data_IF_035594450121
#
_entry.id   IF_035594450121
#
_cell.length_a   1.000
_cell.length_b   1.000
_cell.length_c   1.000
_cell.angle_alpha   90.00
_cell.angle_beta   90.00
_cell.angle_gamma   90.00
#
_symmetry.space_group_name_H-M   'P 1'
#
loop_
_entity.id
_entity.type
_entity.pdbx_description
1 polymer ?
#
# COMPACT_ATOMS: atom_id res chain seq x y z
N UNK A 1 7.66 17.76 -63.31
CA UNK A 1 8.54 19.25 -62.92
C UNK A 1 8.34 20.05 -61.69
N UNK A 2 10.11 20.43 -61.50
CA UNK A 2 10.25 21.15 -60.75
C UNK A 2 9.83 21.43 -59.08
N UNK A 3 10.68 21.03 -58.18
CA UNK A 3 12.02 21.46 -57.94
C UNK A 3 11.73 22.93 -57.38
N UNK A 4 12.10 23.12 -56.03
CA UNK A 4 13.19 24.00 -55.57
C UNK A 4 13.94 23.66 -54.12
N UNK A 5 15.08 23.46 -53.99
CA UNK A 5 16.28 23.71 -52.90
C UNK A 5 16.42 25.23 -52.31
N UNK A 6 16.31 25.38 -51.18
CA UNK A 6 16.98 26.49 -50.30
C UNK A 6 17.36 25.86 -49.41
N UNK A 7 18.76 25.61 -48.82
CA UNK A 7 20.24 26.20 -48.78
C UNK A 7 20.23 27.45 -48.51
N UNK A 8 20.98 27.49 -47.02
CA UNK A 8 22.33 28.21 -46.60
C UNK A 8 21.53 29.18 -45.12
N UNK A 9 22.10 29.57 -44.38
CA UNK A 9 23.73 29.71 -44.10
C UNK A 9 24.14 29.28 -42.61
N UNK A 10 25.36 29.40 -42.74
CA UNK A 10 26.29 29.18 -41.69
C UNK A 10 26.94 30.37 -41.30
N UNK A 11 27.11 30.97 -40.15
CA UNK A 11 27.45 31.94 -39.75
C UNK A 11 28.49 31.49 -38.57
N UNK A 12 29.91 31.77 -38.91
CA UNK A 12 30.52 31.76 -37.97
C UNK A 12 30.97 33.42 -37.76
N UNK A 13 31.15 33.34 -36.26
CA UNK A 13 31.69 34.90 -35.74
C UNK A 13 33.17 34.44 -34.57
N UNK A 14 34.23 34.67 -35.70
CA UNK A 14 35.35 35.02 -35.11
C UNK A 14 36.01 35.95 -34.50
N UNK A 15 36.45 35.94 -33.79
CA UNK A 15 37.53 37.34 -33.30
C UNK A 15 37.26 38.24 -31.65
N UNK A 16 37.85 38.13 -30.98
CA UNK A 16 39.46 38.86 -30.87
C UNK A 16 39.97 38.72 -29.35
N UNK A 17 41.05 38.23 -29.49
CA UNK A 17 42.09 38.37 -27.75
C UNK A 17 42.61 39.86 -28.07
N UNK A 18 42.24 40.52 -27.20
CA UNK A 18 42.93 41.51 -26.81
C UNK A 18 44.07 41.35 -25.77
N UNK A 19 44.88 41.38 -25.86
CA UNK A 19 46.13 41.46 -24.56
C UNK A 19 46.01 43.17 -24.12
N UNK A 20 45.79 43.10 -23.12
CA UNK A 20 46.61 44.82 -22.37
C UNK A 20 47.00 44.40 -20.70
N UNK A 21 48.41 43.94 -20.97
CA UNK A 21 49.37 44.47 -19.79
C UNK A 21 49.72 45.57 -19.66
N UNK A 22 48.92 46.12 -17.96
CA UNK A 22 49.46 47.46 -17.55
C UNK A 22 50.12 46.89 -16.38
N UNK A 23 51.40 47.21 -16.25
CA UNK A 23 52.38 47.52 -15.10
C UNK A 23 52.27 48.65 -14.23
N UNK A 24 52.34 48.82 -12.93
CA UNK A 24 52.79 49.84 -11.92
C UNK A 24 52.27 49.28 -10.41
N UNK A 25 53.51 49.13 -10.26
CA UNK A 25 54.19 50.14 -9.20
C UNK A 25 53.69 49.74 -7.89
N UNK A 26 54.67 49.05 -7.24
CA UNK A 26 54.76 49.11 -5.25
C UNK A 26 54.23 50.47 -4.73
N UNK A 27 53.66 50.59 -3.91
CA UNK A 27 53.94 51.30 -2.09
C UNK A 27 53.72 50.17 -0.91
N UNK A 28 54.13 50.11 -0.10
CA UNK A 28 54.46 49.00 0.77
C UNK A 28 53.99 50.06 1.91
N UNK A 29 52.71 49.37 2.54
CA UNK A 29 52.24 50.28 3.60
C UNK A 29 52.49 48.52 4.65
N UNK A 30 53.35 48.62 5.22
CA UNK A 30 53.36 47.62 6.25
C UNK A 30 52.05 48.25 7.47
N UNK A 31 51.19 47.48 7.35
CA UNK A 31 50.42 47.69 9.17
C UNK A 31 50.67 45.96 9.55
N UNK A 32 51.52 45.60 10.64
CA UNK A 32 51.40 44.62 11.40
C UNK A 32 50.63 45.01 12.49
N UNK A 33 49.05 44.31 11.98
CA UNK A 33 47.90 43.94 12.83
C UNK A 33 48.31 42.32 12.82
N UNK A 34 49.56 42.17 14.06
CA UNK A 34 49.06 40.61 14.98
C UNK A 34 47.73 40.60 15.77
N UNK A 35 46.44 40.40 15.53
CA UNK A 35 45.63 39.55 15.77
C UNK A 35 46.05 38.36 16.48
N UNK A 36 46.27 38.17 17.86
CA UNK A 36 46.81 36.95 18.63
C UNK A 36 45.59 36.18 18.79
N UNK A 37 44.73 35.58 17.89
CA UNK A 37 44.03 34.45 18.20
C UNK A 37 44.22 33.71 18.91
N UNK A 38 43.55 34.37 20.39
CA UNK A 38 43.54 33.54 21.89
C UNK A 38 42.78 32.50 21.33
N UNK A 39 43.12 31.05 21.12
CA UNK A 39 42.50 30.05 21.20
C UNK A 39 42.09 29.74 22.66
N UNK A 40 40.68 29.86 22.68
CA UNK A 40 40.03 29.66 23.74
C UNK A 40 39.15 28.35 23.48
N UNK A 41 40.63 26.93 24.23
CA UNK A 41 40.46 25.79 24.30
C UNK A 41 38.58 25.82 24.65
N UNK A 42 37.55 25.60 23.86
CA UNK A 42 36.52 24.94 24.42
C UNK A 42 36.59 23.82 24.95
N UNK A 43 36.50 23.53 26.53
CA UNK A 43 36.25 22.00 26.50
C UNK A 43 35.22 21.35 25.98
N UNK A 44 35.40 20.24 25.23
CA UNK A 44 34.36 19.20 24.91
C UNK A 44 33.25 18.95 26.05
N UNK A 45 32.10 19.24 26.07
CA UNK A 45 31.11 18.46 26.41
C UNK A 45 31.74 16.84 26.90
N UNK A 46 32.03 16.89 28.74
CA UNK A 46 32.35 15.54 28.76
C UNK A 46 30.69 14.22 28.84
N UNK A 47 31.20 13.57 27.64
CA UNK A 47 30.14 12.63 27.45
C UNK A 47 29.35 12.11 28.93
N UNK A 48 28.34 12.43 29.32
CA UNK A 48 27.45 11.86 30.09
C UNK A 48 27.52 10.47 29.70
N UNK A 49 27.86 9.74 30.27
CA UNK A 49 27.10 8.01 29.38
C UNK A 49 25.50 7.90 30.07
N UNK A 50 24.94 7.89 28.31
CA UNK A 50 23.39 7.55 28.49
C UNK A 50 23.33 6.41 29.36
N UNK A 51 22.19 6.39 29.89
CA UNK A 51 21.88 5.43 31.25
C UNK A 51 21.71 4.13 30.31
N UNK A 52 22.25 3.25 31.40
CA UNK A 52 22.21 1.75 30.91
C UNK A 52 20.74 1.26 30.29
N UNK A 53 20.65 0.97 29.17
CA UNK A 53 19.35 0.58 28.40
C UNK A 53 18.86 -0.54 29.48
N UNK A 54 17.55 -0.53 30.38
CA UNK A 54 17.27 -1.53 30.85
C UNK A 54 16.50 -2.29 29.98
N UNK A 55 16.89 -3.81 29.92
CA UNK A 55 16.17 -4.62 28.76
C UNK A 55 15.06 -4.31 29.21
N UNK A 56 14.01 -4.11 28.26
CA UNK A 56 12.84 -4.25 28.05
C UNK A 56 12.08 -5.61 29.04
N UNK A 57 11.40 -5.81 30.07
CA UNK A 57 10.69 -6.95 29.95
C UNK A 57 10.57 -8.09 29.31
N UNK A 58 11.28 -9.15 29.95
CA UNK A 58 11.13 -10.21 28.33
C UNK A 58 9.71 -10.56 28.49
N UNK A 59 8.82 -10.18 27.33
CA UNK A 59 7.60 -10.49 27.25
C UNK A 59 7.30 -12.23 27.63
N UNK A 60 6.32 -12.12 28.25
CA UNK A 60 6.32 -13.54 28.48
C UNK A 60 4.78 -13.80 28.11
N UNK A 61 4.74 -15.20 27.06
CA UNK A 61 3.73 -14.73 26.11
C UNK A 61 2.76 -14.90 27.17
N UNK A 62 1.50 -14.17 26.93
CA UNK A 62 0.18 -14.91 28.10
C UNK A 62 -0.42 -15.72 27.58
N UNK A 63 -0.54 -17.04 27.95
CA UNK A 63 -1.54 -17.89 27.48
C UNK A 63 -2.57 -17.86 26.94
N UNK A 64 -2.71 -17.84 25.84
CA UNK A 64 -3.86 -17.22 24.84
C UNK A 64 -5.12 -17.93 25.43
N UNK A 65 -6.35 -17.65 25.40
CA UNK A 65 -7.25 -18.33 25.83
C UNK A 65 -7.82 -19.61 24.71
N UNK A 66 -7.84 -20.11 25.39
CA UNK A 66 -8.74 -20.69 24.18
C UNK A 66 -10.07 -20.53 23.45
N UNK A 67 -10.12 -20.69 22.18
CA UNK A 67 -11.40 -20.16 21.30
C UNK A 67 -12.25 -20.79 22.36
N UNK A 68 -13.27 -19.83 23.12
CA UNK A 68 -14.89 -20.66 23.18
C UNK A 68 -15.21 -20.75 22.24
N UNK A 69 -15.64 -21.65 20.97
CA UNK A 69 -16.44 -22.07 20.50
C UNK A 69 -17.75 -21.97 20.64
N UNK A 70 -18.66 -21.12 20.66
CA UNK A 70 -19.93 -20.86 20.80
C UNK A 70 -20.63 -21.57 19.84
N UNK A 71 -20.87 -22.74 19.99
CA UNK A 71 -21.68 -23.28 18.81
C UNK A 71 -23.03 -23.27 19.01
N UNK A 72 -23.60 -21.76 18.25
CA UNK A 72 -25.27 -21.62 17.92
C UNK A 72 -25.61 -22.96 16.80
N UNK A 73 -26.25 -23.40 17.61
CA UNK A 73 -26.70 -25.23 16.98
C UNK A 73 -27.96 -24.56 16.17
N UNK A 74 -26.83 -23.70 14.80
CA UNK A 74 -28.18 -23.81 13.33
C UNK A 74 -28.74 -25.34 13.08
N UNK A 75 -30.18 -25.33 13.73
CA UNK A 75 -30.88 -26.26 12.97
C UNK A 75 -30.41 -26.63 11.63
N UNK A 76 -29.88 -27.25 10.88
CA UNK A 76 -29.69 -27.73 9.41
C UNK A 76 -31.11 -27.72 8.95
N UNK A 77 -31.83 -27.52 8.79
CA UNK A 77 -32.90 -28.05 7.24
C UNK A 77 -32.44 -28.25 6.04
N UNK A 78 -31.33 -28.91 5.43
CA UNK A 78 -30.17 -28.77 4.45
C UNK A 78 -31.66 -30.14 3.35
N UNK A 79 -32.22 -29.36 2.71
CA UNK A 79 -33.03 -29.94 1.95
C UNK A 79 -31.93 -30.07 0.64
N UNK A 80 -30.78 -31.50 -0.10
CA UNK A 80 -30.38 -31.72 -1.10
C UNK A 80 -30.93 -31.19 -2.30
N UNK A 81 -30.42 -29.82 -2.83
CA UNK A 81 -30.30 -29.59 -4.11
C UNK A 81 -29.71 -30.20 -5.24
N UNK A 82 -30.23 -31.12 -5.94
CA UNK A 82 -30.05 -31.81 -6.70
C UNK A 82 -29.25 -30.48 -7.91
N UNK A 83 -28.16 -30.82 -8.29
CA UNK A 83 -27.59 -29.99 -9.09
C UNK A 83 -27.48 -30.95 -10.46
N UNK A 84 -28.36 -30.24 -11.32
CA UNK A 84 -28.63 -31.00 -12.36
C UNK A 84 -29.19 -29.52 -12.84
N UNK A 85 -29.01 -28.72 -14.21
CA UNK A 85 -29.10 -27.68 -15.40
C UNK A 85 -29.21 -26.80 -14.52
N UNK A 86 -27.69 -25.69 -14.22
CA UNK A 86 -27.52 -25.17 -14.49
C UNK A 86 -27.37 -24.50 -15.71
N UNK A 87 -28.14 -23.72 -16.54
CA UNK A 87 -28.44 -23.16 -17.50
C UNK A 87 -27.79 -21.68 -17.73
N UNK A 88 -26.90 -21.46 -18.38
CA UNK A 88 -26.39 -19.77 -17.85
C UNK A 88 -27.46 -19.49 -18.70
N UNK A 89 -28.58 -18.29 -17.50
CA UNK A 89 -29.06 -17.57 -18.11
C UNK A 89 -29.41 -15.90 -17.30
N UNK A 90 -28.41 -15.15 -17.33
CA UNK A 90 -28.82 -13.80 -16.92
C UNK A 90 -27.76 -13.56 -15.70
N UNK A 91 -26.41 -12.81 -16.45
CA UNK A 91 -25.81 -11.79 -15.61
C UNK A 91 -27.03 -11.41 -14.18
N UNK A 92 -27.17 -11.82 -13.01
CA UNK A 92 -27.49 -11.21 -11.76
C UNK A 92 -27.04 -9.85 -11.63
N UNK A 93 -27.90 -9.19 -12.18
CA UNK A 93 -28.05 -7.38 -11.83
C UNK A 93 -27.48 -7.27 -11.02
N UNK A 94 -25.81 -7.02 -9.84
CA UNK A 94 -25.52 -6.47 -9.61
C UNK A 94 -26.04 -5.11 -8.89
N UNK A 95 -26.99 -4.93 -7.90
CA UNK A 95 -27.80 -4.02 -7.37
C UNK A 95 -27.13 -3.23 -6.25
N UNK A 96 -26.51 -3.61 -5.41
CA UNK A 96 -26.52 -3.63 -4.20
C UNK A 96 -25.61 -1.74 -3.90
N UNK A 97 -24.51 -1.77 -4.71
CA UNK A 97 -23.92 -0.61 -5.16
C UNK A 97 -24.94 1.03 -5.98
N UNK A 98 -26.15 0.43 -6.51
CA UNK A 98 -27.11 0.98 -6.79
C UNK A 98 -27.28 2.18 -6.15
N UNK A 99 -27.86 1.40 -4.31
CA UNK A 99 -28.17 2.34 -3.60
C UNK A 99 -27.58 3.35 -2.98
N UNK A 100 -27.90 4.36 -3.49
CA UNK A 100 -27.20 5.67 -2.66
C UNK A 100 -27.05 5.83 -1.24
N UNK A 101 -27.43 5.09 -0.70
CA UNK A 101 -26.94 4.83 0.86
C UNK A 101 -26.35 3.50 0.94
N UNK A 102 -25.79 2.60 0.04
CA UNK A 102 -24.92 1.67 0.43
C UNK A 102 -23.69 2.00 1.16
N UNK A 103 -22.90 3.02 0.53
CA UNK A 103 -21.53 3.14 1.41
C UNK A 103 -22.07 3.93 2.52
N UNK A 104 -22.77 4.25 3.30
CA UNK A 104 -23.26 4.78 4.41
C UNK A 104 -23.56 4.05 5.29
N UNK A 105 -24.02 2.67 4.63
CA UNK A 105 -25.15 1.61 6.14
C UNK A 105 -24.42 0.26 5.60
N UNK A 106 -23.31 -0.21 4.76
CA UNK A 106 -22.32 -1.25 4.77
C UNK A 106 -22.03 -1.37 6.53
N UNK A 107 -22.33 -2.91 6.82
CA UNK A 107 -21.32 -3.29 8.28
C UNK A 107 -20.36 -3.91 8.14
N UNK A 108 -19.07 -3.84 8.86
CA UNK A 108 -18.06 -4.56 8.62
C UNK A 108 -17.89 -5.23 9.97
N UNK A 109 -18.20 -6.40 10.22
CA UNK A 109 -17.51 -7.48 11.72
C UNK A 109 -16.07 -8.01 11.45
N UNK A 110 -15.86 -7.67 12.35
CA UNK A 110 -13.95 -7.77 12.65
C UNK A 110 -13.55 -8.39 13.96
N UNK A 111 -12.89 -9.75 13.92
CA UNK A 111 -12.35 -10.59 14.57
C UNK A 111 -11.21 -10.53 15.16
N UNK A 112 -10.66 -10.22 16.48
CA UNK A 112 -9.28 -10.16 16.37
C UNK A 112 -8.89 -9.18 17.13
N UNK A 113 -7.38 -8.13 17.29
CA UNK A 113 -6.99 -7.04 17.56
C UNK A 113 -6.29 -6.19 16.64
N UNK A 114 -6.71 -4.77 16.75
CA UNK A 114 -6.03 -3.75 15.66
C UNK A 114 -4.53 -3.96 15.94
N UNK A 115 -3.68 -4.52 14.21
CA UNK A 115 -2.64 -4.13 14.37
C UNK A 115 -1.57 -3.43 15.10
N UNK A 116 -0.31 -3.52 15.35
CA UNK A 116 0.34 -2.22 15.67
C UNK A 116 0.63 -1.50 14.41
N UNK A 117 1.00 -0.38 14.56
CA UNK A 117 1.28 0.56 13.47
C UNK A 117 3.03 -0.06 12.95
N UNK A 118 3.35 0.07 11.79
CA UNK A 118 4.99 -0.11 11.30
C UNK A 118 5.73 0.56 12.34
N UNK A 119 6.90 0.69 12.61
CA UNK A 119 7.72 1.04 13.17
C UNK A 119 8.87 1.49 11.75
N UNK A 120 9.87 2.64 12.04
CA UNK A 120 10.78 2.59 11.35
C UNK A 120 11.68 1.62 10.49
N UNK A 121 11.95 0.76 11.59
CA UNK A 121 13.53 -0.55 11.16
C UNK A 121 12.60 -2.10 11.10
N UNK A 122 11.28 -1.89 11.52
CA UNK A 122 10.25 -2.90 11.42
C UNK A 122 9.26 -2.98 11.67
N UNK A 123 8.48 -4.04 11.27
CA UNK A 123 6.89 -4.42 11.53
C UNK A 123 6.75 -4.75 12.36
N UNK A 124 6.49 -4.56 13.49
CA UNK A 124 5.67 -5.50 14.49
C UNK A 124 4.64 -6.26 14.51
N UNK A 125 3.88 -6.02 13.25
CA UNK A 125 2.71 -6.89 12.81
C UNK A 125 3.09 -8.53 12.58
N UNK A 126 4.30 -8.54 12.07
CA UNK A 126 4.38 -9.64 10.89
C UNK A 126 4.67 -10.70 12.30
N UNK A 127 4.40 -12.11 11.67
CA UNK A 127 3.88 -12.92 12.69
C UNK A 127 2.65 -12.94 13.84
N UNK A 128 2.17 -12.04 13.63
CA UNK A 128 0.94 -11.91 14.39
C UNK A 128 -0.68 -12.37 13.57
N UNK A 129 -1.49 -12.95 14.30
CA UNK A 129 -2.53 -13.35 13.49
C UNK A 129 -3.31 -12.13 13.37
N UNK A 130 -3.75 -12.06 12.24
CA UNK A 130 -4.24 -11.44 10.96
C UNK A 130 -5.80 -10.98 11.80
N UNK A 131 -6.23 -9.72 11.76
CA UNK A 131 -7.65 -9.78 11.94
C UNK A 131 -8.58 -10.42 11.31
N UNK A 132 -9.75 -11.23 11.12
CA UNK A 132 -10.62 -12.00 10.37
C UNK A 132 -11.61 -10.69 10.23
N UNK A 133 -11.89 -10.33 9.00
CA UNK A 133 -12.82 -9.84 8.81
C UNK A 133 -13.66 -9.89 7.94
N UNK A 134 -15.32 -9.75 8.41
CA UNK A 134 -16.26 -10.45 7.45
C UNK A 134 -17.20 -8.84 6.69
N UNK A 135 -17.34 -8.99 5.70
CA UNK A 135 -18.29 -7.85 5.24
C UNK A 135 -18.46 -8.38 3.62
N UNK A 136 -19.31 -6.63 2.84
CA UNK A 136 -19.65 -6.77 1.44
C UNK A 136 -19.17 -6.80 0.72
N UNK A 137 -19.27 -7.24 -0.91
CA UNK A 137 -18.65 -6.53 -1.89
C UNK A 137 -18.80 -5.56 -2.20
N UNK A 138 -18.46 -5.56 -3.39
CA UNK A 138 -19.33 -3.87 -4.36
C UNK A 138 -20.61 -4.62 -4.86
N UNK A 139 -20.22 -6.19 -5.13
CA UNK A 139 -21.84 -6.58 -6.02
C UNK A 139 -22.67 -7.09 -4.81
N UNK A 140 -22.37 -6.95 -3.12
CA UNK A 140 -23.05 -7.10 -2.39
C UNK A 140 -23.53 -8.44 -1.69
N UNK A 141 -22.55 -9.45 -2.31
CA UNK A 141 -21.86 -11.11 -2.23
C UNK A 141 -21.01 -10.45 -0.59
N UNK A 142 -21.38 -11.35 -0.11
CA UNK A 142 -20.08 -11.60 1.27
C UNK A 142 -19.24 -12.18 1.05
N UNK A 143 -17.74 -12.14 1.78
CA UNK A 143 -16.68 -12.08 1.91
C UNK A 143 -16.14 -12.20 3.37
N UNK A 144 -15.20 -12.98 3.26
CA UNK A 144 -14.50 -13.10 4.23
C UNK A 144 -12.74 -13.28 4.52
N UNK A 145 -11.90 -12.14 5.38
CA UNK A 145 -10.85 -11.99 4.63
C UNK A 145 -9.98 -12.79 6.58
N UNK A 146 -9.08 -13.23 6.17
CA UNK A 146 -8.13 -13.60 7.02
C UNK A 146 -8.40 -14.68 7.61
N UNK A 147 -8.25 -15.57 9.07
CA UNK A 147 -8.32 -16.80 9.20
C UNK A 147 -7.10 -18.25 8.69
N UNK A 148 -7.75 -19.17 8.87
CA UNK A 148 -6.54 -20.30 7.90
C UNK A 148 -7.34 -20.29 6.83
N UNK A 149 -6.54 -20.43 5.35
CA UNK A 149 -7.28 -20.57 4.29
C UNK A 149 -5.79 -20.44 3.14
N UNK A 150 -6.50 -19.51 2.33
CA UNK A 150 -5.80 -19.56 1.26
C UNK A 150 -5.02 -17.59 1.21
N UNK A 151 -3.42 -17.85 1.09
CA UNK A 151 -2.35 -16.68 1.52
C UNK A 151 -3.35 -15.54 0.58
N UNK A 152 -3.34 -14.29 1.32
CA UNK A 152 -4.09 -13.93 0.75
C UNK A 152 -3.54 -12.10 0.47
N UNK A 153 -3.33 -11.50 -0.46
CA UNK A 153 -3.09 -10.21 -0.27
C UNK A 153 -4.05 -9.21 -0.35
N UNK A 154 -4.46 -8.34 0.55
CA UNK A 154 -5.29 -7.46 0.93
C UNK A 154 -4.78 -6.33 0.22
N UNK A 155 -5.19 -5.39 -0.78
CA UNK A 155 -5.12 -4.33 -1.11
C UNK A 155 -5.84 -2.99 -0.71
N UNK A 156 -5.77 -2.30 0.31
CA UNK A 156 -6.34 -1.49 0.61
C UNK A 156 -6.16 -0.04 0.00
N UNK A 157 -7.28 0.45 -0.60
CA UNK A 157 -7.18 1.99 -1.78
C UNK A 157 -8.07 2.54 -1.19
N UNK A 158 -7.88 4.18 -1.27
CA UNK A 158 -8.73 5.07 -1.15
C UNK A 158 -9.29 5.63 -2.62
N UNK A 159 -10.20 5.96 -3.11
CA UNK A 159 -10.89 6.48 -4.73
C UNK A 159 -10.31 7.55 -4.89
N UNK A 160 -10.47 8.40 -4.12
CA UNK A 160 -9.89 10.17 -4.08
C UNK A 160 -8.35 9.93 -3.98
N UNK A 161 -7.41 9.04 -3.37
CA UNK A 161 -5.89 9.04 -3.46
C UNK A 161 -5.29 8.97 -4.50
N UNK A 162 -4.26 10.07 -5.38
CA UNK A 162 -3.90 9.56 -6.63
C UNK A 162 -2.67 8.40 -6.72
N UNK A 163 -2.22 8.05 -5.77
CA UNK A 163 -1.32 6.81 -5.97
C UNK A 163 -2.10 5.29 -6.31
N UNK A 164 -3.40 5.56 -5.21
CA UNK A 164 -4.25 4.55 -5.49
C UNK A 164 -4.72 4.45 -6.93
N UNK A 165 -5.14 5.16 -7.55
CA UNK A 165 -5.27 5.90 -8.73
C UNK A 165 -4.11 5.25 -9.73
N UNK A 166 -3.08 5.86 -9.34
CA UNK A 166 -2.16 4.97 -10.01
C UNK A 166 -1.67 3.70 -10.17
N UNK A 167 -2.12 3.31 -9.15
CA UNK A 167 -1.66 1.75 -8.48
C UNK A 167 -2.46 1.01 -9.60
N UNK A 168 -3.79 1.27 -8.99
CA UNK A 168 -4.82 0.39 -9.41
C UNK A 168 -4.80 0.44 -11.54
N UNK A 169 -4.98 1.34 -11.98
CA UNK A 169 -4.35 1.52 -13.57
C UNK A 169 -3.19 0.48 -14.00
N UNK A 170 -2.19 0.73 -13.16
CA UNK A 170 -1.06 0.05 -13.59
C UNK A 170 -1.15 -1.70 -13.34
N UNK A 171 -1.92 -2.31 -12.04
CA UNK A 171 -1.93 -3.41 -11.78
C UNK A 171 -3.14 -4.26 -12.57
N UNK A 172 -4.63 -3.15 -12.81
CA UNK A 172 -5.57 -3.37 -13.60
C UNK A 172 -4.93 -3.87 -15.14
N UNK A 173 -4.33 -3.39 -15.87
CA UNK A 173 -3.49 -3.90 -17.07
C UNK A 173 -3.18 -4.80 -16.93
N UNK A 174 -2.24 -5.11 -15.95
CA UNK A 174 -1.09 -6.23 -15.57
C UNK A 174 -1.96 -7.63 -15.61
N UNK A 175 -3.09 -7.18 -14.28
CA UNK A 175 -3.98 -8.58 -14.74
C UNK A 175 -4.56 -8.69 -15.33
N UNK A 176 -5.59 -8.17 -15.97
CA UNK A 176 -5.82 -8.69 -17.16
C UNK A 176 -5.23 -8.92 -18.20
N UNK A 177 -3.93 -8.63 -18.22
CA UNK A 177 -3.28 -9.45 -19.37
C UNK A 177 -2.59 -10.91 -18.75
N UNK A 178 -2.14 -10.78 -17.72
CA UNK A 178 -1.67 -11.56 -17.27
C UNK A 178 -2.59 -12.80 -16.39
N UNK A 179 -3.75 -12.67 -16.23
CA UNK A 179 -4.56 -13.07 -15.20
C UNK A 179 -4.55 -13.39 -13.75
N UNK A 180 -5.55 -13.66 -13.02
CA UNK A 180 -5.03 -13.18 -11.74
C UNK A 180 -4.28 -14.33 -11.38
N UNK A 181 -3.34 -14.39 -10.12
CA UNK A 181 -2.44 -15.28 -9.61
C UNK A 181 -3.20 -16.73 -9.03
N UNK A 182 -2.93 -17.96 -9.59
CA UNK A 182 -3.52 -18.79 -9.07
C UNK A 182 -2.73 -19.03 -7.56
N UNK A 183 -2.07 -18.79 -6.74
CA UNK A 183 -1.37 -19.21 -5.65
C UNK A 183 -1.28 -17.80 -4.40
N UNK A 184 -2.46 -16.66 -5.01
CA UNK A 184 -2.21 -15.42 -4.40
C UNK A 184 -3.78 -15.34 -4.27
N UNK A 185 -4.48 -15.25 -3.16
CA UNK A 185 -5.89 -14.52 -3.36
C UNK A 185 -5.51 -12.73 -3.37
N UNK A 186 -6.13 -12.31 -4.21
CA UNK A 186 -6.47 -11.08 -3.84
C UNK A 186 -7.39 -10.57 -3.99
N UNK A 187 -7.80 -9.41 -2.84
CA UNK A 187 -9.10 -8.93 -2.27
C UNK A 187 -8.26 -7.19 -2.45
N UNK A 188 -9.44 -6.53 -2.68
CA UNK A 188 -9.15 -4.83 -2.44
C UNK A 188 -10.25 -4.59 -1.47
N UNK A 189 -9.95 -3.49 -0.71
CA UNK A 189 -10.72 -2.92 -0.10
C UNK A 189 -10.69 -1.38 -0.07
N UNK A 190 -12.36 -1.13 -0.59
CA UNK A 190 -12.34 0.24 -0.78
C UNK A 190 -12.23 1.15 0.87
N UNK A 191 -12.26 1.99 1.21
CA UNK A 191 -11.73 2.69 2.15
C UNK A 191 -11.61 4.50 2.20
N UNK A 192 -12.25 5.09 3.71
CA UNK A 192 -12.18 6.36 3.79
C UNK A 192 -13.01 7.07 2.84
N UNK A 193 -14.44 6.80 2.59
CA UNK A 193 -15.45 7.08 1.33
C UNK A 193 -15.57 8.16 1.26
N UNK A 194 -15.53 8.67 0.90
CA UNK A 194 -16.37 10.91 0.84
C UNK A 194 -16.64 11.06 -0.42
N UNK A 195 -17.92 11.12 -0.27
CA UNK A 195 -18.96 11.72 -1.51
C UNK A 195 -18.14 13.28 -2.19
N UNK A 196 -17.74 13.66 -1.28
CA UNK A 196 -16.91 15.11 -1.91
C UNK A 196 -15.79 15.20 -2.33
N UNK A 197 -15.30 13.65 -2.46
CA UNK A 197 -14.05 13.26 -3.58
C UNK A 197 -13.81 12.83 -4.82
N UNK A 198 -12.85 13.03 -5.53
CA UNK A 198 -12.60 12.86 -6.67
C UNK A 198 -12.79 11.08 -6.76
N UNK A 199 -13.81 10.41 -7.94
CA UNK A 199 -13.56 9.46 -7.96
C UNK A 199 -14.62 8.72 -7.50
N UNK A 200 -15.77 9.29 -6.83
CA UNK A 200 -17.08 8.94 -6.12
C UNK A 200 -17.99 8.65 -7.30
N UNK A 201 -18.68 7.81 -6.87
CA UNK A 201 -18.58 6.21 -6.05
C UNK A 201 -17.52 5.34 -6.18
N UNK A 202 -17.08 4.96 -5.26
CA UNK A 202 -15.71 3.82 -5.67
C UNK A 202 -16.26 2.60 -6.87
N UNK A 203 -17.15 1.91 -6.94
CA UNK A 203 -17.66 1.20 -8.08
C UNK A 203 -17.66 1.73 -9.34
N UNK A 204 -17.57 2.65 -9.86
CA UNK A 204 -17.79 3.66 -10.76
C UNK A 204 -16.53 3.95 -11.40
N UNK A 205 -15.19 4.11 -10.28
CA UNK A 205 -13.86 4.27 -10.75
C UNK A 205 -13.29 2.83 -10.89
N UNK A 206 -13.39 1.99 -9.81
CA UNK A 206 -13.07 0.55 -10.35
C UNK A 206 -13.44 0.01 -11.65
N UNK A 207 -15.01 0.08 -12.18
CA UNK A 207 -15.33 -0.38 -13.43
C UNK A 207 -14.75 0.57 -14.36
N UNK A 208 -14.43 2.01 -14.34
CA UNK A 208 -13.85 2.59 -15.31
C UNK A 208 -12.35 2.16 -15.78
N UNK A 209 -11.57 2.12 -14.23
CA UNK A 209 -10.36 0.74 -14.60
C UNK A 209 -9.62 -0.41 -15.10
N UNK A 210 -11.36 -0.74 -15.37
CA UNK A 210 -11.81 -2.38 -15.45
C UNK A 210 -10.67 -3.40 -14.36
N UNK A 211 -10.95 -3.15 -12.97
CA UNK A 211 -10.33 -3.38 -12.08
C UNK A 211 -10.80 -5.07 -11.67
N UNK A 212 -10.19 -5.68 -12.18
CA UNK A 212 -10.77 -7.35 -11.84
C UNK A 212 -10.64 -8.23 -10.59
N UNK A 213 -10.23 -7.58 -9.39
CA UNK A 213 -10.10 -7.91 -8.45
C UNK A 213 -11.43 -7.33 -7.36
N UNK A 214 -11.84 -8.21 -6.69
CA UNK A 214 -12.53 -8.20 -5.54
C UNK A 214 -12.67 -7.04 -4.41
N UNK A 215 -13.77 -6.06 -4.53
CA UNK A 215 -13.13 -4.91 -3.55
C UNK A 215 -14.32 -5.10 -2.59
N UNK A 216 -13.98 -5.54 -1.29
CA UNK A 216 -14.84 -5.22 0.03
C UNK A 216 -14.68 -3.68 0.42
N UNK A 217 -16.11 -3.54 0.66
CA UNK A 217 -16.14 -2.07 1.45
C UNK A 217 -16.07 -1.97 2.63
N UNK A 218 -15.24 -1.00 3.04
CA UNK A 218 -15.03 -0.32 4.86
C UNK A 218 -16.53 -0.37 4.74
N UNK A 219 -16.51 0.10 6.10
CA UNK A 219 -17.45 0.54 6.97
C UNK A 219 -16.99 2.35 7.22
N UNK A 220 -18.31 3.35 7.32
CA UNK A 220 -18.24 4.64 7.52
C UNK A 220 -17.27 5.01 8.51
N UNK A 221 -16.84 4.28 9.83
CA UNK A 221 -15.67 4.77 10.72
C UNK A 221 -14.19 4.42 10.09
N UNK A 222 -14.09 3.45 8.87
CA UNK A 222 -13.26 2.56 8.46
C UNK A 222 -12.30 1.76 9.16
N UNK A 223 -13.20 0.77 9.85
CA UNK A 223 -12.80 0.04 10.55
C UNK A 223 -11.81 -1.12 10.36
N UNK A 224 -12.05 -1.30 8.94
CA UNK A 224 -10.55 -2.45 8.07
C UNK A 224 -9.60 -1.67 8.29
N UNK A 225 -9.30 -0.23 7.76
CA UNK A 225 -8.18 0.55 7.45
C UNK A 225 -7.86 0.46 9.05
N UNK A 226 -8.34 1.17 9.98
CA UNK A 226 -7.83 1.09 11.43
C UNK A 226 -7.14 -0.14 12.13
N UNK A 227 -8.24 -1.53 11.69
CA UNK A 227 -7.56 -2.25 12.54
C UNK A 227 -6.29 -3.26 11.57
N UNK A 228 -6.37 -3.05 10.53
CA UNK A 228 -4.79 -3.10 9.71
C UNK A 228 -3.90 -2.14 9.86
N UNK A 229 -3.62 -1.17 10.45
CA UNK A 229 -3.07 -0.21 11.28
C UNK A 229 -2.53 0.64 9.59
N UNK A 230 -3.35 0.68 9.16
CA UNK A 230 -2.88 1.48 7.83
C UNK A 230 -2.43 3.29 7.85
N UNK A 231 -1.36 3.55 7.55
CA UNK A 231 -0.80 4.65 7.80
C UNK A 231 -0.86 5.75 6.40
N UNK A 232 -0.83 4.60 5.42
CA UNK A 232 -0.65 5.46 4.14
C UNK A 232 -1.42 4.52 2.57
N UNK A 233 -1.51 5.50 1.68
CA UNK A 233 -2.50 4.50 0.38
C UNK A 233 -1.46 4.53 -0.61
N UNK A 234 -1.46 3.71 -1.70
CA UNK A 234 -2.30 2.39 -1.19
C UNK A 234 -1.10 1.52 -0.07
N UNK A 235 -2.06 0.66 0.23
CA UNK A 235 -1.75 -0.28 1.38
C UNK A 235 -1.52 -1.94 0.94
N UNK A 236 -0.98 -2.48 1.92
CA UNK A 236 -1.03 -3.95 1.45
C UNK A 236 -0.61 -4.64 2.79
N UNK A 237 -1.36 -5.72 2.77
CA UNK A 237 -1.08 -6.75 3.68
C UNK A 237 -1.36 -7.75 3.03
N UNK A 238 -0.37 -8.93 3.16
CA UNK A 238 -0.26 -10.66 2.91
C UNK A 238 -0.69 -11.13 4.25
N UNK A 239 -1.42 -11.82 3.87
CA UNK A 239 -1.62 -12.94 5.48
C UNK A 239 -1.77 -14.40 4.79
N UNK A 240 -1.01 -15.03 5.16
CA UNK A 240 -0.51 -16.58 5.29
C UNK A 240 -1.36 -17.31 5.16
N UNK A 241 -1.77 -18.60 4.69
CA UNK A 241 -2.43 -19.80 5.01
C UNK A 241 -2.71 -20.16 6.36
N UNK A 242 -2.23 -19.46 7.12
CA UNK A 242 -2.62 -20.10 8.35
C UNK A 242 -3.07 -18.82 9.45
N UNK A 243 -3.49 -17.74 8.90
CA UNK A 243 -4.34 -16.71 9.01
C UNK A 243 -2.93 -15.52 9.73
N UNK A 244 -1.87 -15.69 9.44
CA UNK A 244 -0.54 -14.57 9.95
C UNK A 244 -0.72 -13.37 9.14
N UNK A 245 0.15 -12.36 9.59
CA UNK A 245 0.69 -11.26 8.70
C UNK A 245 2.43 -12.08 8.53
N UNK A 246 2.10 -11.98 7.24
CA UNK A 246 3.71 -12.57 6.63
C UNK A 246 4.14 -10.85 6.21
N UNK A 247 3.53 -9.71 5.47
CA UNK A 247 4.19 -9.01 5.13
C UNK A 247 3.25 -7.76 5.12
N UNK A 248 3.19 -6.31 5.50
CA UNK A 248 2.61 -5.37 5.23
C UNK A 248 3.48 -4.30 4.60
N UNK A 249 2.72 -3.40 3.37
CA UNK A 249 3.96 -2.37 2.53
C UNK A 249 3.10 -1.13 2.36
N UNK A 250 3.05 -0.47 3.02
CA UNK A 250 2.92 1.17 2.56
C UNK A 250 3.20 1.58 1.31
N UNK A 251 2.35 2.08 0.59
CA UNK A 251 2.53 2.92 -0.54
C UNK A 251 2.48 2.46 -1.70
N UNK A 252 2.95 2.16 -2.99
CA UNK A 252 2.71 1.71 -4.25
C UNK A 252 3.49 0.67 -4.32
N UNK A 253 3.14 -0.73 -5.05
CA UNK A 253 4.18 -1.86 -5.61
C UNK A 253 4.37 -1.90 -6.87
N UNK A 254 3.49 -1.35 -7.90
CA UNK A 254 3.55 -1.86 -9.09
C UNK A 254 3.80 -3.59 -9.81
N UNK A 255 3.41 -3.85 -10.93
CA UNK A 255 3.18 -4.83 -11.23
C UNK A 255 4.57 -5.65 -11.30
N UNK A 256 5.74 -4.99 -10.99
CA UNK A 256 7.12 -5.96 -10.66
C UNK A 256 7.15 -6.67 -9.28
N UNK A 257 6.75 -5.90 -8.18
CA UNK A 257 6.48 -5.91 -7.08
C UNK A 257 5.51 -7.21 -6.92
N UNK A 258 4.59 -7.17 -7.47
CA UNK A 258 3.14 -8.08 -7.51
C UNK A 258 3.45 -9.60 -7.91
N UNK A 259 4.36 -9.05 -9.19
CA UNK A 259 5.28 -10.86 -10.10
C UNK A 259 6.13 -10.85 -8.53
N UNK A 260 7.05 -10.25 -8.70
CA UNK A 260 8.14 -10.86 -7.18
C UNK A 260 6.93 -11.72 -6.07
N UNK A 261 6.17 -11.23 -5.50
CA UNK A 261 5.05 -11.37 -4.21
C UNK A 261 4.78 -12.97 -5.00
N UNK A 262 3.93 -13.21 -6.23
CA UNK A 262 3.39 -14.04 -6.70
C UNK A 262 4.80 -15.32 -6.50
N UNK A 263 5.73 -15.26 -7.07
CA UNK A 263 6.55 -16.54 -7.55
C UNK A 263 7.09 -16.52 -6.44
N UNK A 264 7.89 -15.85 -5.30
CA UNK A 264 7.97 -15.91 -3.74
C UNK A 264 7.16 -16.81 -2.85
N UNK A 265 5.97 -16.55 -2.94
CA UNK A 265 4.54 -17.43 -2.79
C UNK A 265 4.38 -18.60 -3.25
N UNK A 266 4.31 -19.03 -4.56
CA UNK A 266 4.74 -20.20 -5.00
C UNK A 266 5.93 -20.84 -4.52
N UNK A 267 6.96 -20.45 -4.72
CA UNK A 267 8.20 -21.28 -4.51
C UNK A 267 7.93 -21.78 -3.28
N UNK A 268 7.39 -21.35 -1.69
CA UNK A 268 7.03 -21.53 -0.64
C UNK A 268 5.98 -23.04 -0.57
N UNK A 269 5.00 -23.20 -1.18
CA UNK A 269 4.34 -23.93 -1.51
C UNK A 269 4.45 -25.14 -1.92
N UNK A 270 5.59 -24.79 -2.49
CA UNK A 270 6.30 -26.29 -3.28
C UNK A 270 7.29 -26.99 -2.50
N UNK A 271 7.50 -26.52 -1.57
CA UNK A 271 8.76 -26.47 -0.19
C UNK A 271 7.96 -27.25 0.63
N UNK A 272 6.73 -27.15 1.02
CA UNK A 272 5.83 -27.96 1.92
C UNK A 272 5.01 -29.10 1.72
#
# INVERSE_FOLDING_TARGET
MRSAKHKYSLLLIVSIVIFGSVFCTNSEIAVENQIAIETAVVPYPTYTPQPTYTPYPTYTPVPRPKPQVRIKAVQETATPVNVTDAKTDGAAEFSAYKDPDFYLNVEVDIEGWPLPYIQDKYDPAVGLVAPEIRGKLLDGSEIQIGGEGETTLVMILAHWCPHCRNEVRELSTYLNEQGLPETLRLVSVATIIDEKRANYPPHEWFEQENWPVPVLVDDAESKIANVFGVTSFPYFVVIDSRGYVALRMPGRIGPDMLERLVEALSDEKSRS
#
